data_IF_497564615433
#
_entry.id   IF_497564615433
#
_cell.length_a   1.000
_cell.length_b   1.000
_cell.length_c   1.000
_cell.angle_alpha   90.00
_cell.angle_beta   90.00
_cell.angle_gamma   90.00
#
_symmetry.space_group_name_H-M   'P 1'
#
loop_
_entity.id
_entity.type
_entity.pdbx_description
1 polymer ?
#
# COMPACT_ATOMS: atom_id res chain seq x y z
N UNK A 1 3.06 15.43 18.06
CA UNK A 1 2.73 14.08 19.11
C UNK A 1 1.57 14.57 19.66
N UNK A 2 1.13 15.55 19.83
CA UNK A 2 0.05 16.16 20.73
C UNK A 2 -1.77 15.76 19.61
N UNK A 3 -1.56 15.70 18.37
CA UNK A 3 -2.28 15.00 17.62
C UNK A 3 -2.65 13.72 17.82
N UNK A 4 -1.59 12.92 18.13
CA UNK A 4 -1.86 11.69 18.17
C UNK A 4 -2.56 10.68 19.44
N UNK A 5 -1.94 11.92 20.42
CA UNK A 5 -3.38 11.40 21.85
C UNK A 5 -4.71 11.50 21.47
N UNK A 6 -5.01 12.72 21.18
CA UNK A 6 -7.01 13.28 20.91
C UNK A 6 -6.96 12.69 19.83
N UNK A 7 -6.21 11.89 19.18
CA UNK A 7 -6.92 10.67 17.80
C UNK A 7 -7.20 9.61 17.93
N UNK A 8 -6.51 9.12 19.14
CA UNK A 8 -6.86 7.89 19.99
C UNK A 8 -8.06 7.81 20.85
N UNK A 9 -7.66 9.02 21.67
CA UNK A 9 -8.87 9.61 23.14
C UNK A 9 -10.20 9.28 21.81
N UNK A 10 -10.52 9.65 20.70
CA UNK A 10 -11.80 10.33 19.72
C UNK A 10 -12.08 8.91 19.31
N UNK A 11 -11.06 7.92 19.48
CA UNK A 11 -11.47 6.49 18.73
C UNK A 11 -12.22 5.40 19.84
N UNK A 12 -11.75 5.59 20.67
CA UNK A 12 -12.58 4.90 21.91
C UNK A 12 -13.84 5.45 22.60
N UNK A 13 -14.21 4.87 21.84
CA UNK A 13 -16.09 4.70 22.67
C UNK A 13 -16.27 5.28 23.94
N UNK A 14 -17.62 6.34 24.00
CA UNK A 14 -17.41 6.89 25.85
C UNK A 14 -17.58 5.96 26.42
N UNK A 15 -18.43 5.32 25.92
CA UNK A 15 -18.81 3.83 27.13
C UNK A 15 -17.64 2.99 27.74
N UNK A 16 -16.59 2.83 26.53
CA UNK A 16 -15.35 2.01 27.40
C UNK A 16 -14.47 2.83 27.72
N UNK A 17 -14.18 4.10 27.93
CA UNK A 17 -13.78 5.16 28.53
C UNK A 17 -14.37 5.16 30.00
N UNK A 18 -15.57 5.70 30.53
CA UNK A 18 -16.45 5.24 31.95
C UNK A 18 -15.84 3.49 32.11
N UNK A 19 -15.75 2.69 31.15
CA UNK A 19 -15.32 1.59 31.70
C UNK A 19 -13.95 1.19 31.94
N UNK A 20 -13.24 1.78 31.45
CA UNK A 20 -11.88 1.47 31.93
C UNK A 20 -11.56 2.49 33.12
N UNK A 21 -12.42 3.95 33.27
CA UNK A 21 -12.47 4.70 34.50
C UNK A 21 -12.62 3.40 36.31
N UNK A 22 -14.17 2.65 35.35
CA UNK A 22 -14.73 2.11 36.39
C UNK A 22 -13.38 0.83 37.07
N UNK A 23 -13.10 0.10 36.23
CA UNK A 23 -12.33 -0.75 35.86
C UNK A 23 -10.63 -0.21 36.85
N UNK A 24 -9.94 0.74 36.50
CA UNK A 24 -9.00 0.95 36.64
C UNK A 24 -9.57 1.41 38.81
N UNK A 25 -10.51 2.17 38.96
CA UNK A 25 -11.13 2.69 40.18
C UNK A 25 -11.04 0.90 40.54
N UNK A 26 -11.80 0.05 40.23
CA UNK A 26 -11.98 -1.33 41.45
C UNK A 26 -10.94 -2.05 40.81
N UNK A 27 -9.50 -2.12 40.57
CA UNK A 27 -8.64 -2.31 40.26
C UNK A 27 -7.85 -2.12 41.39
N UNK A 28 -7.52 -0.73 41.95
CA UNK A 28 -7.52 0.17 42.64
C UNK A 28 -7.55 -0.23 44.14
N UNK A 29 -8.88 -0.56 44.56
CA UNK A 29 -9.57 -1.14 45.55
C UNK A 29 -8.98 -2.80 45.79
N UNK A 30 -9.57 -3.20 44.97
CA UNK A 30 -8.41 -5.19 45.32
C UNK A 30 -7.67 -4.74 45.40
N UNK A 31 -6.03 -4.05 45.11
CA UNK A 31 -4.69 -3.64 45.36
C UNK A 31 -5.13 -3.23 46.97
N UNK A 32 -5.61 -2.76 47.27
CA UNK A 32 -5.66 -2.06 48.55
C UNK A 32 -6.11 -2.99 49.72
N UNK A 33 -7.09 -3.88 49.14
CA UNK A 33 -7.49 -4.99 50.22
C UNK A 33 -6.58 -5.68 50.66
N UNK A 34 -5.67 -6.14 49.13
CA UNK A 34 -4.20 -7.53 49.26
C UNK A 34 -3.15 -6.47 49.99
N UNK A 35 -2.84 -5.56 49.82
CA UNK A 35 -1.73 -4.76 50.14
C UNK A 35 -2.23 -4.19 51.86
N UNK A 36 -3.29 -3.87 52.06
CA UNK A 36 -3.20 -3.49 53.43
C UNK A 36 -3.17 -4.53 54.58
N UNK A 37 -3.82 -6.07 54.80
CA UNK A 37 -3.90 -7.33 55.38
C UNK A 37 -2.10 -7.62 55.33
N UNK A 38 -1.60 -7.59 54.21
CA UNK A 38 -0.61 -7.71 54.29
C UNK A 38 0.10 -7.14 54.81
N UNK A 39 0.22 -5.22 54.60
CA UNK A 39 1.03 -4.95 55.79
C UNK A 39 1.40 -4.84 57.01
N UNK A 40 -0.09 -5.11 57.60
CA UNK A 40 -0.67 -5.54 59.11
C UNK A 40 0.21 -6.63 59.34
N UNK A 41 -0.32 -8.02 58.85
CA UNK A 41 0.76 -8.86 59.29
C UNK A 41 2.31 -8.61 59.23
N UNK A 42 3.09 -8.54 57.84
CA UNK A 42 4.42 -8.14 57.74
C UNK A 42 4.95 -7.02 59.62
N UNK A 43 3.79 -6.39 59.88
CA UNK A 43 4.38 -5.40 60.86
C UNK A 43 4.47 -5.75 62.10
N UNK A 44 3.71 -7.41 62.35
CA UNK A 44 3.67 -7.93 63.24
C UNK A 44 4.66 -8.73 63.41
N UNK A 45 4.76 -9.16 62.49
CA UNK A 45 5.82 -10.39 62.44
C UNK A 45 7.78 -10.18 62.41
N UNK A 46 7.69 -8.89 61.73
CA UNK A 46 9.46 -8.13 61.61
C UNK A 46 9.15 -7.32 61.78
N UNK A 47 10.37 -6.84 62.64
CA UNK A 47 10.85 -5.45 63.16
C UNK A 47 11.40 -4.69 62.10
N UNK A 48 12.01 -6.05 61.09
CA UNK A 48 12.34 -4.54 60.11
C UNK A 48 11.48 -3.58 58.83
N UNK A 49 10.19 -4.50 58.67
CA UNK A 49 9.21 -3.86 58.24
C UNK A 49 8.39 -2.87 58.83
N UNK A 50 8.71 -3.36 60.50
CA UNK A 50 7.72 -2.36 61.22
C UNK A 50 8.17 -0.92 61.57
N UNK A 51 9.80 -0.72 61.80
CA UNK A 51 10.52 0.50 61.09
C UNK A 51 10.19 1.05 60.18
N UNK A 52 9.77 0.05 58.56
CA UNK A 52 9.55 0.76 57.43
C UNK A 52 7.69 1.66 57.74
N UNK A 53 7.11 0.86 58.23
CA UNK A 53 5.58 0.96 58.36
C UNK A 53 6.01 2.66 59.15
N UNK A 54 6.45 2.63 60.35
CA UNK A 54 6.41 3.84 61.16
C UNK A 54 7.33 4.89 60.59
N UNK A 55 8.36 4.83 59.81
CA UNK A 55 8.88 6.13 58.80
C UNK A 55 7.85 6.44 57.79
N UNK A 56 7.23 6.04 57.20
CA UNK A 56 6.30 6.00 56.27
C UNK A 56 5.29 6.50 57.14
N UNK A 57 4.31 6.15 58.38
CA UNK A 57 3.52 6.83 59.02
C UNK A 57 3.80 8.24 59.42
N UNK A 58 4.96 8.77 59.58
CA UNK A 58 5.65 10.06 59.92
C UNK A 58 5.04 10.79 58.69
N UNK A 59 4.84 10.97 57.69
CA UNK A 59 4.68 11.51 56.55
C UNK A 59 3.16 11.57 56.63
N UNK A 60 2.12 10.98 57.41
CA UNK A 60 0.88 11.19 57.28
C UNK A 60 -0.08 10.49 56.17
N UNK A 61 -1.25 10.71 56.26
CA UNK A 61 -2.22 9.90 55.01
C UNK A 61 -2.30 10.16 53.98
N UNK A 62 -1.47 11.61 53.68
CA UNK A 62 -1.19 12.04 52.08
C UNK A 62 -0.22 11.22 51.61
N UNK A 63 0.95 10.43 51.83
CA UNK A 63 1.74 9.46 51.32
C UNK A 63 0.80 8.28 50.86
N UNK A 64 -0.50 7.55 51.80
CA UNK A 64 -1.34 6.98 51.29
C UNK A 64 -1.96 7.25 50.02
N UNK A 65 -2.85 8.32 49.92
CA UNK A 65 -3.26 8.74 48.94
C UNK A 65 -2.41 9.16 47.57
N UNK A 66 -1.47 9.47 47.94
CA UNK A 66 -0.62 9.87 46.51
C UNK A 66 -0.14 7.99 46.14
N UNK A 67 0.16 7.41 46.55
CA UNK A 67 0.63 5.64 46.30
C UNK A 67 -0.58 5.53 45.72
N UNK A 68 -2.08 5.32 46.08
CA UNK A 68 -3.07 4.61 45.83
C UNK A 68 -2.92 5.75 44.46
N UNK A 69 -3.59 6.94 44.13
CA UNK A 69 -3.36 8.09 42.98
C UNK A 69 -2.31 7.36 42.05
N UNK A 70 -1.31 7.26 42.31
CA UNK A 70 0.02 6.32 41.40
C UNK A 70 -0.28 5.16 40.48
N UNK A 71 -0.88 4.60 41.54
CA UNK A 71 -1.84 3.12 41.41
C UNK A 71 -2.89 3.26 40.30
N UNK A 72 -3.86 4.27 40.86
CA UNK A 72 -4.77 4.06 40.06
C UNK A 72 -4.32 4.80 38.44
N UNK A 73 -3.50 5.75 38.29
CA UNK A 73 -2.78 6.46 36.99
C UNK A 73 -2.15 5.76 36.41
N UNK A 74 -1.40 4.59 36.66
CA UNK A 74 -0.39 3.80 36.38
C UNK A 74 -1.81 2.51 35.47
N UNK A 75 -3.17 2.42 36.13
CA UNK A 75 -3.87 1.42 35.05
C UNK A 75 -4.17 2.14 34.44
N UNK A 76 -4.72 3.58 34.64
CA UNK A 76 -5.08 4.19 33.08
C UNK A 76 -4.10 4.53 32.32
N UNK A 77 -3.13 4.07 32.45
CA UNK A 77 -1.75 4.29 31.60
C UNK A 77 -1.99 2.68 30.62
N UNK A 78 -1.77 1.87 31.48
CA UNK A 78 -1.77 0.03 30.78
C UNK A 78 -3.15 0.74 29.81
N UNK A 79 -4.08 0.73 30.07
CA UNK A 79 -5.34 0.73 29.05
C UNK A 79 -5.42 1.62 27.95
N UNK A 80 -4.82 2.91 28.11
CA UNK A 80 -4.02 3.59 27.53
C UNK A 80 -3.17 3.47 26.46
N UNK A 81 -2.07 2.21 26.55
CA UNK A 81 -1.43 1.73 25.67
C UNK A 81 -2.17 0.62 25.15
N UNK A 82 -2.98 -0.32 25.86
CA UNK A 82 -3.80 -1.23 24.94
C UNK A 82 -4.71 -0.68 23.80
N UNK A 83 -5.68 0.36 24.30
CA UNK A 83 -6.54 0.64 22.96
C UNK A 83 -5.40 1.33 22.21
N UNK A 84 -4.17 2.35 22.46
CA UNK A 84 -3.08 2.70 21.52
C UNK A 84 -2.86 2.02 20.34
N UNK A 85 -2.95 0.79 21.41
CA UNK A 85 -1.99 -0.47 20.09
C UNK A 85 -3.16 -1.16 19.14
N UNK A 86 -4.91 -1.14 19.43
CA UNK A 86 -5.91 -1.53 18.86
C UNK A 86 -5.96 -0.36 17.50
N UNK A 87 -5.68 0.78 17.81
CA UNK A 87 -6.07 1.90 17.27
C UNK A 87 -5.12 1.61 16.08
N UNK A 88 -3.64 1.63 16.58
CA UNK A 88 -2.65 1.48 15.66
C UNK A 88 -2.75 0.65 14.49
N UNK A 89 -3.41 -0.63 15.00
CA UNK A 89 -3.93 -2.10 14.02
C UNK A 89 -4.88 -1.78 13.24
N UNK A 90 -5.34 -1.15 13.78
CA UNK A 90 -6.99 -0.82 13.34
C UNK A 90 -6.85 0.07 11.72
N UNK A 91 -5.89 1.08 12.17
CA UNK A 91 -5.14 2.15 10.90
C UNK A 91 -4.32 1.21 9.94
N UNK A 92 -3.42 0.40 10.25
CA UNK A 92 -2.57 -0.26 9.26
C UNK A 92 -3.81 -1.30 8.66
N UNK A 93 -4.67 -1.72 9.19
CA UNK A 93 -5.72 -2.90 8.10
C UNK A 93 -6.58 -2.30 7.20
N UNK A 94 -7.04 -0.63 7.58
CA UNK A 94 -7.33 0.20 7.15
C UNK A 94 -6.88 0.32 5.60
N UNK A 95 -5.51 0.89 5.47
CA UNK A 95 -4.65 1.16 4.48
C UNK A 95 -4.41 0.23 3.98
N UNK A 96 -4.17 -0.99 4.28
CA UNK A 96 -4.04 -2.69 3.99
C UNK A 96 -5.14 -2.95 2.99
N UNK A 97 -6.25 -2.77 3.26
CA UNK A 97 -7.37 -2.85 2.92
C UNK A 97 -7.54 -2.05 1.24
N UNK A 98 -7.35 -0.53 1.79
CA UNK A 98 -7.22 0.49 0.40
C UNK A 98 -6.27 0.13 -0.30
N UNK A 99 -5.19 -0.11 -0.01
CA UNK A 99 -4.27 -1.10 -1.15
C UNK A 99 -4.33 -1.85 -1.99
N UNK A 100 -5.34 -2.87 -1.30
CA UNK A 100 -5.80 -4.06 -2.15
C UNK A 100 -6.51 -3.79 -2.95
N UNK A 101 -7.60 -2.71 -2.65
CA UNK A 101 -9.02 -2.62 -3.48
C UNK A 101 -8.17 -1.66 -4.45
N UNK A 102 -6.72 -1.07 -4.50
CA UNK A 102 -5.93 -0.66 -5.52
C UNK A 102 -5.57 -0.97 -6.65
N UNK A 103 -5.03 -2.14 -6.25
CA UNK A 103 -4.42 -3.08 -6.72
C UNK A 103 -5.30 -3.87 -7.64
N UNK A 104 -6.52 -4.10 -7.00
CA UNK A 104 -7.36 -4.94 -7.57
C UNK A 104 -8.23 -4.18 -8.77
N UNK A 105 -8.38 -2.73 -8.64
CA UNK A 105 -8.70 -1.98 -9.81
C UNK A 105 -7.90 -1.26 -10.37
N UNK A 106 -6.74 -2.13 -11.13
CA UNK A 106 -5.12 -2.07 -11.88
C UNK A 106 -4.74 -0.39 -11.65
N UNK A 107 -5.13 -0.13 -10.39
CA UNK A 107 -4.38 1.05 -10.02
C UNK A 107 -4.89 2.36 -10.77
N UNK A 108 -6.24 2.24 -11.22
CA UNK A 108 -7.19 3.03 -11.76
C UNK A 108 -7.91 4.28 -11.01
N UNK A 109 -7.70 4.03 -9.50
CA UNK A 109 -7.90 4.82 -8.25
C UNK A 109 -7.21 5.74 -7.87
N UNK A 110 -7.34 7.30 -7.35
CA UNK A 110 -6.73 8.48 -7.06
C UNK A 110 -6.43 7.94 -5.94
N UNK A 111 -5.07 8.28 -5.64
CA UNK A 111 -4.23 8.41 -4.43
C UNK A 111 -4.84 8.86 -3.14
N UNK A 112 -4.67 7.88 -2.24
CA UNK A 112 -5.01 7.66 -0.58
C UNK A 112 -4.50 9.27 -0.24
N UNK A 113 -4.97 10.23 0.21
CA UNK A 113 -4.46 10.75 1.16
C UNK A 113 -5.14 10.35 3.15
N UNK A 114 -4.09 9.87 3.39
CA UNK A 114 -3.89 9.46 4.41
C UNK A 114 -2.89 10.80 5.66
N UNK A 115 -3.98 10.88 6.72
CA UNK A 115 -3.29 11.83 7.66
C UNK A 115 -1.80 11.68 8.06
N UNK A 116 -1.24 13.11 8.16
CA UNK A 116 0.20 13.47 8.49
C UNK A 116 0.53 12.99 9.71
N UNK A 117 0.27 11.82 10.23
CA UNK A 117 0.41 11.12 11.38
C UNK A 117 1.52 10.16 11.16
N UNK A 118 2.24 9.02 12.09
CA UNK A 118 2.85 8.26 11.95
C UNK A 118 2.98 7.09 11.07
N UNK A 119 2.17 6.91 10.44
CA UNK A 119 1.78 6.34 9.53
C UNK A 119 2.01 6.88 7.91
N UNK A 120 2.38 8.55 8.69
CA UNK A 120 2.62 9.46 6.97
C UNK A 120 3.52 9.12 5.83
N UNK A 121 4.75 9.12 6.68
CA UNK A 121 6.17 8.52 5.40
C UNK A 121 5.91 7.05 5.21
N UNK A 122 4.70 6.12 5.38
CA UNK A 122 4.22 4.93 4.91
C UNK A 122 3.20 5.31 4.25
N UNK A 123 2.39 5.88 4.07
CA UNK A 123 1.18 6.47 3.37
C UNK A 123 1.70 7.46 2.22
N UNK A 124 2.84 7.91 2.19
CA UNK A 124 3.90 8.57 1.02
C UNK A 124 4.57 7.68 -0.19
N UNK A 125 5.29 6.77 0.56
CA UNK A 125 5.80 6.04 0.30
C UNK A 125 5.08 4.51 -0.88
N UNK A 126 4.08 4.37 -0.10
CA UNK A 126 2.70 4.24 -1.02
C UNK A 126 2.07 4.78 -2.26
N UNK A 127 1.84 5.54 -1.90
CA UNK A 127 1.07 6.64 -2.78
C UNK A 127 2.59 6.58 -3.96
N UNK A 128 4.23 7.32 -3.84
CA UNK A 128 4.91 7.42 -5.03
C UNK A 128 4.65 5.52 -5.58
N UNK A 129 4.39 4.58 -4.74
CA UNK A 129 4.77 3.27 -5.22
C UNK A 129 3.57 3.16 -6.67
N UNK A 130 2.04 3.89 -6.33
CA UNK A 130 1.11 3.84 -7.14
C UNK A 130 1.28 4.46 -8.09
N UNK A 131 1.44 5.97 -8.51
CA UNK A 131 2.00 6.49 -9.27
C UNK A 131 3.07 6.14 -9.84
N UNK A 132 3.91 5.45 -9.67
CA UNK A 132 5.05 4.85 -10.48
C UNK A 132 4.46 3.59 -11.34
N UNK A 133 3.26 2.81 -10.51
CA UNK A 133 2.67 1.66 -11.32
C UNK A 133 1.78 2.21 -12.25
N UNK A 134 1.13 3.05 -11.52
CA UNK A 134 0.50 3.96 -12.90
C UNK A 134 1.24 4.05 -13.85
N UNK A 135 2.32 5.28 -13.66
CA UNK A 135 3.34 5.13 -15.16
C UNK A 135 3.72 4.30 -16.10
N UNK A 136 3.87 3.26 -15.33
CA UNK A 136 4.48 1.94 -15.88
C UNK A 136 3.13 1.60 -16.77
N UNK A 137 2.01 1.30 -16.48
CA UNK A 137 1.36 0.60 -17.13
C UNK A 137 1.18 1.21 -17.74
N UNK A 138 0.64 2.56 -18.16
CA UNK A 138 0.46 4.04 -19.71
C UNK A 138 1.43 3.57 -20.13
N UNK A 139 2.94 3.58 -20.15
CA UNK A 139 3.91 3.40 -20.93
C UNK A 139 3.77 1.84 -21.39
N UNK A 140 3.77 0.67 -21.09
CA UNK A 140 3.35 -0.83 -21.53
C UNK A 140 2.39 -0.49 -22.59
N UNK A 141 1.05 0.42 -22.06
CA UNK A 141 -0.14 0.42 -22.75
C UNK A 141 0.08 1.27 -24.40
N UNK A 142 1.00 2.62 -24.14
CA UNK A 142 1.47 2.99 -25.01
C UNK A 142 2.24 2.26 -26.10
N UNK A 143 3.26 1.38 -25.68
CA UNK A 143 4.11 0.91 -26.37
C UNK A 143 3.62 0.00 -27.00
N UNK A 144 2.53 -0.85 -26.64
CA UNK A 144 1.73 -2.09 -27.17
C UNK A 144 0.70 -1.52 -28.43
N UNK A 145 -0.17 0.19 -28.00
CA UNK A 145 -0.31 0.39 -29.06
C UNK A 145 0.09 1.03 -30.52
N UNK A 146 1.71 1.26 -30.09
CA UNK A 146 2.53 1.57 -31.27
C UNK A 146 3.33 0.56 -31.66
N UNK A 147 3.37 -0.87 -31.18
CA UNK A 147 3.66 -1.76 -31.96
C UNK A 147 2.80 -2.31 -32.60
N UNK A 148 1.34 -2.13 -32.07
CA UNK A 148 -0.11 -2.79 -33.17
C UNK A 148 -0.29 -1.94 -34.57
N UNK A 149 -0.06 -0.63 -34.30
CA UNK A 149 0.06 0.52 -35.81
C UNK A 149 1.10 -0.16 -36.34
N UNK A 150 2.41 0.08 -35.71
CA UNK A 150 3.61 -0.25 -37.04
C UNK A 150 3.06 -2.06 -37.87
N UNK A 151 2.72 -2.83 -36.78
CA UNK A 151 2.11 -4.00 -37.25
C UNK A 151 0.95 -3.97 -38.61
N UNK A 152 0.20 -3.55 -38.30
CA UNK A 152 -1.12 -3.25 -38.73
C UNK A 152 -0.46 -2.25 -39.84
N UNK A 153 0.43 -1.36 -40.27
CA UNK A 153 0.51 -0.83 -41.63
C UNK A 153 1.42 -1.44 -42.02
N UNK A 154 2.36 -1.72 -42.29
CA UNK A 154 3.58 -2.61 -41.99
C UNK A 154 2.83 -3.67 -42.58
N UNK A 155 1.77 -4.40 -42.25
CA UNK A 155 0.94 -5.43 -42.94
C UNK A 155 -0.13 -5.25 -44.10
N UNK A 156 -0.56 -4.14 -44.33
CA UNK A 156 -1.22 -3.54 -45.06
C UNK A 156 -0.22 -3.14 -46.77
N UNK A 157 0.43 -2.92 -46.07
CA UNK A 157 2.35 -2.17 -47.17
C UNK A 157 2.27 -3.83 -47.44
N UNK A 158 2.89 -4.68 -46.97
CA UNK A 158 2.89 -6.31 -47.82
C UNK A 158 2.11 -6.69 -48.58
N UNK A 159 0.73 -6.68 -48.04
CA UNK A 159 -0.35 -7.08 -49.04
C UNK A 159 -0.36 -6.31 -50.35
N UNK A 160 -0.15 -5.04 -50.23
CA UNK A 160 -0.30 -4.21 -51.29
C UNK A 160 0.53 -4.36 -52.60
N UNK A 161 1.54 -4.93 -51.92
CA UNK A 161 3.53 -5.14 -52.48
C UNK A 161 2.79 -6.32 -52.81
N UNK A 162 2.93 -7.59 -52.25
CA UNK A 162 2.37 -9.05 -52.73
C UNK A 162 1.32 -9.32 -53.42
N UNK A 163 0.53 -8.33 -53.89
CA UNK A 163 -0.81 -8.54 -54.65
C UNK A 163 0.07 -7.85 -55.75
N UNK A 164 0.59 -6.70 -56.07
CA UNK A 164 0.99 -6.17 -57.24
C UNK A 164 2.43 -7.33 -58.18
N UNK A 165 3.01 -8.04 -57.22
CA UNK A 165 3.74 -8.99 -57.19
C UNK A 165 3.00 -10.58 -58.05
N UNK A 166 1.99 -10.23 -57.54
CA UNK A 166 1.24 -11.59 -57.94
C UNK A 166 0.42 -11.01 -59.39
N UNK A 167 -0.08 -9.75 -59.79
CA UNK A 167 -0.77 -9.25 -60.60
C UNK A 167 0.18 -9.13 -62.17
N UNK A 168 1.74 -8.97 -61.38
CA UNK A 168 2.63 -8.95 -62.99
C UNK A 168 2.48 -10.15 -63.09
N UNK A 169 3.29 -11.63 -62.17
CA UNK A 169 3.56 -12.83 -62.58
C UNK A 169 2.50 -13.54 -62.91
N UNK A 170 1.35 -13.10 -62.83
CA UNK A 170 0.26 -13.42 -63.72
C UNK A 170 -0.17 -13.03 -64.80
N UNK A 171 0.33 -11.90 -65.06
CA UNK A 171 0.52 -11.56 -66.79
C UNK A 171 1.33 -11.95 -67.97
N UNK A 172 2.41 -12.04 -66.85
CA UNK A 172 3.70 -12.87 -67.61
C UNK A 172 3.08 -14.46 -68.02
N UNK A 173 2.89 -14.77 -66.74
CA UNK A 173 2.03 -17.00 -66.98
C UNK A 173 1.18 -16.65 -67.93
N UNK A 174 0.51 -16.10 -68.32
CA UNK A 174 -0.67 -15.86 -69.17
C UNK A 174 0.11 -15.37 -70.75
N UNK A 175 0.99 -14.87 -71.10
CA UNK A 175 1.41 -14.21 -71.87
C UNK A 175 1.07 -12.90 -72.40
N UNK A 176 0.54 -12.29 -71.39
CA UNK A 176 -0.09 -10.73 -71.60
C UNK A 176 0.87 -9.69 -71.45
N UNK A 177 1.62 -10.01 -72.52
CA UNK A 177 3.06 -8.66 -72.46
C UNK A 177 2.96 -8.58 -74.14
N UNK A 178 3.39 -7.43 -74.91
CA UNK A 178 3.78 -7.09 -76.09
C UNK A 178 4.70 -7.52 -77.08
N UNK A 179 5.90 -7.60 -76.36
CA UNK A 179 6.83 -7.49 -76.13
C UNK A 179 8.05 -8.07 -75.35
N UNK A 180 9.39 -8.23 -75.65
CA UNK A 180 10.39 -8.79 -74.77
C UNK A 180 10.92 -7.40 -74.08
N UNK A 181 10.25 -6.25 -74.40
CA UNK A 181 10.78 -5.09 -73.49
C UNK A 181 9.67 -4.34 -72.74
N UNK A 182 8.38 -5.22 -72.52
CA UNK A 182 7.26 -5.33 -71.27
C UNK A 182 7.41 -6.37 -70.94
N UNK A 183 8.13 -7.29 -71.22
CA UNK A 183 8.13 -8.74 -69.88
C UNK A 183 9.11 -8.41 -69.46
N UNK A 184 10.20 -8.09 -69.64
CA UNK A 184 11.55 -7.31 -68.83
C UNK A 184 11.07 -5.86 -68.27
N UNK A 185 10.35 -5.33 -68.46
CA UNK A 185 9.98 -4.05 -67.33
C UNK A 185 8.96 -5.16 -66.01
N UNK A 186 7.89 -6.01 -66.71
CA UNK A 186 7.35 -6.28 -65.21
C UNK A 186 7.75 -7.10 -64.71
N UNK A 187 9.15 -7.82 -64.62
CA UNK A 187 9.96 -8.97 -64.06
C UNK A 187 10.49 -7.42 -63.44
N UNK A 188 11.42 -6.45 -63.62
CA UNK A 188 11.95 -5.68 -62.70
C UNK A 188 11.08 -5.01 -61.84
N UNK A 189 9.66 -4.51 -61.95
CA UNK A 189 9.01 -4.10 -60.70
C UNK A 189 8.60 -5.37 -60.18
N UNK A 190 8.24 -6.86 -60.47
CA UNK A 190 8.57 -7.86 -59.30
C UNK A 190 9.63 -7.96 -58.40
N UNK A 191 10.86 -7.55 -59.14
CA UNK A 191 12.30 -7.71 -58.80
C UNK A 191 12.13 -6.63 -57.41
N UNK A 192 11.87 -5.22 -57.48
CA UNK A 192 11.74 -3.84 -56.87
C UNK A 192 10.76 -4.26 -55.49
N UNK A 193 9.76 -4.74 -55.88
CA UNK A 193 7.94 -5.13 -54.74
C UNK A 193 8.53 -5.94 -54.07
N UNK A 194 9.59 -7.25 -54.23
CA UNK A 194 10.14 -8.11 -53.80
C UNK A 194 11.48 -7.66 -52.80
N UNK A 195 12.53 -6.70 -53.44
CA UNK A 195 13.51 -6.10 -52.92
C UNK A 195 12.57 -5.11 -51.74
N UNK A 196 11.44 -4.44 -51.98
CA UNK A 196 10.49 -3.19 -51.16
C UNK A 196 10.61 -4.11 -49.94
N UNK A 197 9.53 -5.32 -50.06
CA UNK A 197 9.74 -6.81 -48.99
C UNK A 197 10.53 -7.08 -48.34
N UNK A 198 11.56 -7.57 -48.64
CA UNK A 198 12.66 -7.59 -47.72
C UNK A 198 13.34 -6.71 -46.66
N UNK A 199 13.15 -5.62 -47.04
CA UNK A 199 13.61 -3.91 -46.76
C UNK A 199 12.45 -4.27 -45.26
N UNK A 200 11.08 -3.91 -45.42
CA UNK A 200 10.15 -3.62 -44.68
C UNK A 200 10.56 -4.88 -43.77
N UNK A 201 10.58 -6.21 -43.83
CA UNK A 201 11.17 -7.13 -43.02
C UNK A 201 11.93 -7.08 -42.25
N UNK A 202 13.35 -6.61 -42.83
CA UNK A 202 14.36 -6.39 -41.96
C UNK A 202 14.18 -5.32 -40.50
N UNK A 203 13.41 -4.01 -41.36
CA UNK A 203 13.22 -2.78 -40.71
C UNK A 203 11.89 -3.05 -39.34
N UNK A 204 11.57 -4.54 -39.38
CA UNK A 204 10.43 -4.72 -38.40
C UNK A 204 11.09 -6.13 -37.78
N UNK A 205 12.18 -6.41 -37.47
CA UNK A 205 13.09 -7.18 -36.66
C UNK A 205 14.29 -6.61 -36.32
N UNK A 206 14.87 -5.54 -36.42
CA UNK A 206 15.48 -4.55 -35.96
C UNK A 206 15.35 -4.13 -35.12
#
# INVERSE_FOLDING_TARGET
MINNFLDVVKFIPNKKIYLYLFLSALMTIITAFIIIPSLEYYDEHSRFFSQIIEILSYFGPFFIIFFYCSIFCAYLFLFYQYEKQRYTAFRIYKLSKEIQLIAKANFDKKVIKIDENELGQLSESINAIIIQAQKAIKEERRAKEIKNDLVTNVAHDLRSLLTSIIGYLNLINHDHYRDEIELRYYTEIVQSKAERIHHLINDLFE
#
